data_IF_486848417237
#
_entry.id   IF_486848417237
#
_cell.length_a   1.000
_cell.length_b   1.000
_cell.length_c   1.000
_cell.angle_alpha   90.00
_cell.angle_beta   90.00
_cell.angle_gamma   90.00
#
_symmetry.space_group_name_H-M   'P 1'
#
loop_
_entity.id
_entity.type
_entity.pdbx_description
1 polymer ?
#
# COMPACT_ATOMS: atom_id res chain seq x y z
N UNK A 1 -15.32 15.00 -3.08
CA UNK A 1 -16.25 14.40 -4.53
C UNK A 1 -16.90 15.69 -5.18
N UNK A 2 -17.94 16.63 -4.36
CA UNK A 2 -18.85 17.08 -5.32
C UNK A 2 -17.26 18.28 -6.26
N UNK A 3 -16.85 18.69 -5.52
CA UNK A 3 -15.97 19.89 -6.37
C UNK A 3 -15.19 18.53 -7.13
N UNK A 4 -14.74 17.72 -7.54
CA UNK A 4 -13.99 16.59 -8.53
C UNK A 4 -14.74 16.44 -9.63
N UNK A 5 -16.01 16.29 -9.00
CA UNK A 5 -17.40 16.04 -9.76
C UNK A 5 -17.94 17.60 -10.93
N UNK A 6 -17.73 18.79 -10.49
CA UNK A 6 -18.17 19.50 -11.08
C UNK A 6 -17.18 20.31 -11.79
N UNK A 7 -15.95 20.31 -11.49
CA UNK A 7 -14.45 20.52 -12.63
C UNK A 7 -14.69 19.67 -13.66
N UNK A 8 -14.68 18.11 -13.58
CA UNK A 8 -15.15 17.49 -14.64
C UNK A 8 -16.40 17.41 -15.57
N UNK A 9 -17.54 18.10 -14.84
CA UNK A 9 -18.74 18.67 -15.77
C UNK A 9 -18.43 19.58 -16.19
N UNK A 10 -17.43 20.59 -15.59
CA UNK A 10 -17.43 21.82 -16.23
C UNK A 10 -16.84 21.67 -17.80
N UNK A 11 -16.11 20.38 -18.11
CA UNK A 11 -15.44 20.39 -19.27
C UNK A 11 -13.96 20.13 -18.95
N UNK A 12 -13.34 19.49 -17.78
CA UNK A 12 -12.17 19.35 -18.02
C UNK A 12 -12.13 18.03 -18.81
N UNK A 13 -11.00 17.80 -18.97
CA UNK A 13 -10.67 16.45 -20.02
C UNK A 13 -9.72 15.99 -18.92
N UNK A 14 -10.10 14.74 -18.58
CA UNK A 14 -9.43 13.83 -17.32
C UNK A 14 -7.97 12.99 -18.06
N UNK A 15 -8.37 13.16 -19.42
CA UNK A 15 -7.35 12.81 -19.99
C UNK A 15 -5.81 13.02 -20.50
N UNK A 16 -6.15 14.77 -20.05
CA UNK A 16 -4.96 15.64 -20.53
C UNK A 16 -3.97 15.70 -19.69
N UNK A 17 -2.73 15.76 -19.63
CA UNK A 17 -1.90 16.03 -18.42
C UNK A 17 -1.60 17.15 -17.97
N UNK A 18 -1.84 17.38 -16.51
CA UNK A 18 -1.84 18.35 -15.87
C UNK A 18 -0.20 18.57 -15.07
N UNK A 19 0.72 19.41 -15.33
CA UNK A 19 1.75 19.30 -14.76
C UNK A 19 2.52 18.09 -14.97
N UNK A 20 2.57 17.50 -16.68
CA UNK A 20 3.51 16.34 -16.79
C UNK A 20 2.69 15.05 -16.66
N UNK A 21 1.49 14.94 -15.70
CA UNK A 21 1.09 13.71 -15.57
C UNK A 21 -0.56 13.87 -15.78
N UNK A 22 -0.92 12.58 -16.33
CA UNK A 22 -2.55 12.99 -16.03
C UNK A 22 -3.32 13.02 -14.58
N UNK A 23 -4.45 13.69 -14.47
CA UNK A 23 -5.46 13.53 -13.87
C UNK A 23 -5.33 11.61 -12.49
N UNK A 24 -5.36 10.79 -13.50
CA UNK A 24 -5.91 9.19 -12.85
C UNK A 24 -4.09 9.08 -12.56
N UNK A 25 -2.91 9.03 -13.07
CA UNK A 25 -1.55 8.55 -12.60
C UNK A 25 -1.57 9.74 -11.35
N UNK A 26 -1.80 10.88 -11.12
CA UNK A 26 -1.76 11.55 -9.95
C UNK A 26 -2.30 10.95 -9.02
N UNK A 27 -3.38 11.10 -8.55
CA UNK A 27 -4.06 9.94 -8.15
C UNK A 27 -3.99 8.58 -7.29
N UNK A 28 -2.96 7.72 -8.34
CA UNK A 28 -2.54 6.30 -8.49
C UNK A 28 -1.57 7.03 -7.18
N UNK A 29 -0.29 7.93 -7.43
CA UNK A 29 0.63 7.65 -7.13
C UNK A 29 0.88 8.92 -6.00
N UNK A 30 0.04 9.33 -5.70
CA UNK A 30 0.32 9.94 -4.28
C UNK A 30 0.25 9.86 -3.14
N UNK A 31 1.19 10.57 -2.08
CA UNK A 31 0.55 10.52 -0.61
C UNK A 31 -0.67 10.29 0.26
N UNK A 32 -1.42 11.10 -0.48
CA UNK A 32 -2.53 11.39 0.17
C UNK A 32 -3.94 10.51 -0.43
N UNK A 33 -3.97 9.31 0.29
CA UNK A 33 -4.85 8.00 0.17
C UNK A 33 -6.08 8.56 1.39
N UNK A 34 -7.38 8.40 0.78
CA UNK A 34 -8.25 8.19 2.09
C UNK A 34 -9.71 7.14 1.08
N UNK A 35 -10.38 7.15 2.13
CA UNK A 35 -11.43 5.62 1.84
C UNK A 35 -12.30 6.46 0.51
N UNK A 36 -12.23 7.69 0.39
CA UNK A 36 -13.00 8.21 -1.22
C UNK A 36 -12.16 8.34 -2.20
N UNK A 37 -10.70 6.89 -2.51
CA UNK A 37 -10.11 6.87 -3.34
C UNK A 37 -10.58 6.04 -4.32
N UNK A 38 -11.44 4.90 -3.97
CA UNK A 38 -12.13 4.28 -4.84
C UNK A 38 -12.93 5.23 -6.14
N UNK A 39 -14.00 6.13 -5.06
CA UNK A 39 -15.05 6.75 -6.02
C UNK A 39 -14.29 7.83 -6.69
N UNK A 40 -12.85 8.65 -6.32
CA UNK A 40 -12.53 9.36 -7.18
C UNK A 40 -12.06 8.62 -8.53
N UNK A 41 -11.38 7.47 -8.15
CA UNK A 41 -10.88 7.06 -9.21
C UNK A 41 -11.68 6.66 -10.41
N UNK A 42 -13.22 6.17 -9.88
CA UNK A 42 -14.12 5.80 -10.54
C UNK A 42 -14.90 6.83 -11.66
N UNK A 43 -14.68 7.64 -11.15
CA UNK A 43 -15.25 8.71 -11.41
C UNK A 43 -14.58 9.50 -13.24
N UNK A 44 -13.16 9.20 -12.57
CA UNK A 44 -12.27 9.51 -13.33
C UNK A 44 -12.43 8.42 -14.75
N UNK A 45 -12.27 7.30 -14.34
CA UNK A 45 -12.50 6.04 -15.21
C UNK A 45 -14.21 6.13 -16.40
N UNK A 46 -14.64 7.09 -15.46
CA UNK A 46 -16.02 6.85 -16.25
C UNK A 46 -16.12 8.11 -17.28
N UNK A 47 -15.20 8.49 -17.34
CA UNK A 47 -14.82 10.07 -17.88
C UNK A 47 -13.34 9.78 -18.92
N UNK A 48 -13.26 8.34 -18.81
CA UNK A 48 -12.55 8.27 -20.12
C UNK A 48 -10.71 8.15 -19.76
N UNK A 49 -10.66 8.89 -18.45
CA UNK A 49 -9.24 8.25 -18.04
C UNK A 49 -8.71 6.57 -18.15
N UNK A 50 -7.49 7.32 -18.36
CA UNK A 50 -7.34 5.34 -18.73
C UNK A 50 -5.86 5.06 -17.66
N UNK A 51 -5.76 4.08 -17.23
CA UNK A 51 -4.96 3.31 -16.09
C UNK A 51 -3.77 3.22 -16.86
N UNK A 52 -2.44 2.95 -17.18
CA UNK A 52 -1.31 2.82 -17.36
C UNK A 52 -1.29 0.89 -17.19
N UNK A 53 -2.01 0.43 -16.47
CA UNK A 53 -1.86 -0.82 -16.20
C UNK A 53 -3.44 -1.42 -15.51
N UNK A 54 -4.45 -1.38 -16.79
CA UNK A 54 -5.92 -1.22 -16.36
C UNK A 54 -6.10 -3.13 -15.75
N UNK A 55 -5.27 -3.79 -15.76
CA UNK A 55 -5.06 -4.62 -14.91
C UNK A 55 -5.19 -4.47 -13.21
N UNK A 56 -4.72 -4.09 -12.98
CA UNK A 56 -5.16 -3.51 -11.16
C UNK A 56 -6.38 -2.79 -11.29
N UNK A 57 -6.98 -1.98 -12.00
CA UNK A 57 -8.71 -1.16 -12.17
C UNK A 57 -9.35 -2.13 -10.69
N UNK A 58 -9.67 -3.44 -10.91
CA UNK A 58 -10.52 -3.91 -10.01
C UNK A 58 -10.14 -3.72 -8.11
N UNK A 59 -8.66 -3.93 -8.59
CA UNK A 59 -7.97 -3.92 -6.80
C UNK A 59 -8.45 -2.69 -6.72
N UNK A 60 -7.41 -1.39 -7.47
CA UNK A 60 -7.40 -0.15 -6.65
C UNK A 60 -8.93 0.18 -6.55
N UNK A 61 -10.28 -0.17 -7.23
CA UNK A 61 -11.35 -0.07 -7.09
C UNK A 61 -12.08 -0.49 -5.88
N UNK A 62 -11.43 -1.84 -5.32
CA UNK A 62 -11.87 -2.20 -4.05
C UNK A 62 -13.15 -3.10 -4.62
N UNK A 63 -13.52 -3.24 -5.85
CA UNK A 63 -15.01 -4.01 -6.76
C UNK A 63 -14.49 -5.60 -6.65
N UNK A 64 -14.80 -6.02 -5.94
CA UNK A 64 -14.42 -7.72 -5.70
C UNK A 64 -14.92 -8.49 -6.96
N UNK A 65 -15.97 -8.03 -7.13
CA UNK A 65 -16.73 -8.67 -8.81
C UNK A 65 -16.01 -9.08 -9.92
N UNK A 66 -15.62 -7.96 -10.36
CA UNK A 66 -15.05 -7.76 -11.36
C UNK A 66 -13.44 -8.34 -10.74
N UNK A 67 -12.91 -8.42 -10.12
CA UNK A 67 -11.90 -8.92 -9.62
C UNK A 67 -11.72 -10.51 -9.59
N UNK A 68 -12.52 -10.81 -9.34
CA UNK A 68 -13.33 -12.09 -9.28
C UNK A 68 -13.55 -12.83 -10.70
N UNK A 69 -14.35 -12.18 -11.28
CA UNK A 69 -14.81 -12.42 -12.73
C UNK A 69 -13.36 -12.43 -13.60
N UNK A 70 -12.77 -11.15 -13.12
CA UNK A 70 -11.20 -11.24 -14.61
C UNK A 70 -9.88 -12.55 -14.11
N UNK A 71 -10.13 -12.92 -12.59
CA UNK A 71 -9.36 -13.81 -12.69
C UNK A 71 -9.86 -15.47 -13.19
N UNK A 72 -11.06 -15.44 -13.01
CA UNK A 72 -11.98 -16.58 -13.43
C UNK A 72 -11.28 -16.57 -15.01
N UNK A 73 -11.49 -15.80 -15.20
CA UNK A 73 -11.46 -15.71 -16.95
C UNK A 73 -9.90 -15.86 -17.37
N UNK A 74 -9.40 -15.66 -16.40
CA UNK A 74 -7.73 -15.68 -16.67
C UNK A 74 -7.20 -15.56 -15.44
N UNK A 75 -6.72 -16.90 -14.69
CA UNK A 75 -5.84 -17.32 -13.97
C UNK A 75 -4.57 -16.96 -13.81
N UNK A 76 -3.74 -16.62 -14.72
CA UNK A 76 -2.67 -16.06 -14.79
C UNK A 76 -2.35 -14.66 -14.46
N UNK A 77 -3.65 -14.09 -14.31
CA UNK A 77 -3.58 -12.65 -13.66
C UNK A 77 -3.40 -12.67 -11.51
N UNK A 78 -3.27 -14.06 -11.53
CA UNK A 78 -2.89 -13.79 -10.04
C UNK A 78 -1.50 -13.97 -10.03
N UNK A 79 -0.34 -14.28 -11.44
CA UNK A 79 0.76 -13.91 -11.09
C UNK A 79 1.16 -12.69 -12.13
N UNK A 80 -0.06 -11.54 -12.49
CA UNK A 80 0.25 -10.50 -12.68
C UNK A 80 1.46 -9.45 -11.71
N UNK A 81 2.43 -8.86 -12.95
CA UNK A 81 3.09 -7.95 -12.36
C UNK A 81 2.97 -6.55 -12.63
N UNK A 82 3.16 -5.73 -11.89
CA UNK A 82 2.56 -4.15 -12.09
C UNK A 82 3.90 -3.39 -11.27
N UNK A 83 4.14 -2.34 -12.03
CA UNK A 83 4.92 -1.23 -11.70
C UNK A 83 4.02 0.21 -11.31
N UNK A 84 4.02 0.36 -10.43
CA UNK A 84 3.41 2.20 -9.92
C UNK A 84 4.58 2.82 -9.22
N UNK A 85 4.53 3.95 -9.57
CA UNK A 85 5.60 5.12 -8.76
C UNK A 85 4.68 4.82 -7.26
N UNK A 86 4.94 5.06 -6.10
CA UNK A 86 4.63 5.11 -4.86
C UNK A 86 5.35 6.17 -4.28
N UNK A 87 4.72 6.68 -3.50
CA UNK A 87 5.05 7.94 -2.28
C UNK A 87 5.45 7.28 -1.28
N UNK A 88 4.99 6.35 -1.35
CA UNK A 88 5.44 4.95 0.70
C UNK A 88 6.43 3.88 -0.38
N UNK A 89 6.50 2.55 0.15
CA UNK A 89 7.36 1.21 -0.35
C UNK A 89 6.78 1.69 -1.73
N UNK A 90 7.98 1.37 -2.64
CA UNK A 90 8.10 0.73 -3.92
C UNK A 90 7.05 0.09 -4.11
N UNK A 91 6.42 0.18 -5.68
CA UNK A 91 5.91 -1.01 -6.18
C UNK A 91 6.45 -1.33 -7.01
N UNK A 92 7.64 -1.78 -7.42
CA UNK A 92 8.04 -2.60 -8.70
C UNK A 92 8.08 -3.83 -8.83
N UNK A 93 7.55 -4.42 -10.19
CA UNK A 93 7.39 -6.09 -9.93
C UNK A 93 6.55 -6.77 -9.29
N UNK A 94 5.13 -5.90 -8.77
CA UNK A 94 4.45 -6.01 -7.92
C UNK A 94 3.26 -6.87 -8.31
N UNK A 95 2.87 -7.60 -6.75
CA UNK A 95 1.38 -8.39 -7.18
C UNK A 95 0.16 -7.40 -6.94
N UNK A 96 -1.01 -8.09 -7.36
CA UNK A 96 -1.95 -7.57 -7.04
C UNK A 96 -2.03 -7.29 -5.75
N UNK A 97 -1.27 -8.56 -4.55
CA UNK A 97 -1.92 -8.45 -3.53
C UNK A 97 -0.79 -7.39 -2.51
N UNK A 98 -0.16 -6.95 -3.52
CA UNK A 98 0.61 -5.79 -3.21
C UNK A 98 0.21 -4.22 -3.50
N UNK A 99 -0.36 -4.23 -4.55
CA UNK A 99 -1.63 -3.10 -5.02
C UNK A 99 -2.78 -3.31 -3.92
N UNK A 100 -3.06 -4.06 -3.43
CA UNK A 100 -4.63 -4.24 -2.53
C UNK A 100 -3.48 -3.75 -0.97
N UNK A 101 -3.02 -3.83 -0.66
CA UNK A 101 -1.97 -3.55 0.78
C UNK A 101 -1.79 -2.19 0.99
N UNK A 102 -1.22 -1.44 0.03
CA UNK A 102 -0.40 -0.71 -0.56
C UNK A 102 -2.06 0.59 -0.46
N UNK A 103 -3.04 0.40 -1.01
CA UNK A 103 -4.02 0.82 -0.71
C UNK A 103 -5.03 0.91 0.10
N UNK A 104 -4.73 -0.44 0.62
CA UNK A 104 -5.37 -0.85 1.97
C UNK A 104 -7.34 -1.04 1.63
N UNK A 105 -7.07 -1.75 0.31
CA UNK A 105 -8.46 -2.31 0.36
C UNK A 105 -8.65 -3.61 0.40
N UNK A 106 -8.87 -3.91 1.57
CA UNK A 106 -9.31 -5.03 2.37
C UNK A 106 -10.15 -5.99 2.13
N UNK A 107 -11.02 -5.93 0.77
CA UNK A 107 -11.90 -6.63 0.22
C UNK A 107 -11.12 -7.39 -0.95
N UNK A 108 -10.97 -6.57 -1.77
CA UNK A 108 -10.17 -6.83 -2.58
C UNK A 108 -9.08 -8.03 -2.66
N UNK A 109 -8.24 -7.54 -1.08
CA UNK A 109 -7.16 -8.46 -0.47
C UNK A 109 -7.78 -10.03 -0.18
N UNK A 110 -8.67 -9.63 0.43
CA UNK A 110 -9.21 -10.82 0.68
C UNK A 110 -9.81 -12.27 0.04
N UNK A 111 -10.07 -11.45 -1.21
CA UNK A 111 -10.57 -12.09 -2.35
C UNK A 111 -9.34 -12.40 -3.26
N UNK A 112 -8.14 -11.76 -3.38
CA UNK A 112 -6.78 -12.07 -3.99
C UNK A 112 -6.93 -13.45 -3.00
N UNK A 113 -6.60 -13.70 -1.63
CA UNK A 113 -6.40 -14.75 -0.52
C UNK A 113 -6.80 -16.00 -1.51
N UNK A 114 -8.17 -15.86 -0.92
CA UNK A 114 -8.97 -17.07 -1.00
C UNK A 114 -9.28 -17.81 -2.73
N UNK A 115 -8.66 -16.49 -3.89
CA UNK A 115 -8.42 -17.09 -4.72
C UNK A 115 -6.98 -17.99 -5.11
N UNK A 116 -6.10 -17.69 -4.12
CA UNK A 116 -4.59 -18.85 -4.58
C UNK A 116 -3.47 -17.52 -4.56
N UNK A 117 -3.78 -16.29 -4.51
CA UNK A 117 -2.38 -15.35 -4.56
C UNK A 117 -1.92 -15.89 -3.41
N UNK A 118 -0.33 -15.80 -3.69
CA UNK A 118 0.54 -16.18 -2.79
C UNK A 118 0.68 -14.87 -1.69
N UNK A 119 0.80 -15.17 -0.37
CA UNK A 119 0.35 -14.20 0.81
C UNK A 119 1.69 -13.53 1.21
N UNK A 120 3.00 -14.88 0.65
CA UNK A 120 4.57 -13.85 0.60
C UNK A 120 5.22 -13.98 -0.76
N UNK A 121 4.38 -12.94 -1.97
CA UNK A 121 4.58 -12.92 -3.23
C UNK A 121 5.66 -11.65 -2.80
N UNK A 122 6.69 -11.82 -4.18
CA UNK A 122 7.64 -11.26 -3.94
C UNK A 122 7.70 -10.34 -5.00
N UNK A 123 7.96 -8.42 -4.15
CA UNK A 123 8.25 -7.51 -5.64
C UNK A 123 9.56 -8.36 -6.46
N UNK A 124 9.79 -7.28 -7.45
CA UNK A 124 11.26 -7.29 -7.70
C UNK A 124 12.37 -6.53 -6.48
N UNK A 125 13.07 -6.62 -7.10
CA UNK A 125 14.24 -5.95 -6.75
C UNK A 125 15.47 -5.25 -7.45
N UNK A 126 15.86 -4.49 -7.02
CA UNK A 126 16.79 -3.67 -7.89
C UNK A 126 18.31 -4.16 -8.16
N UNK A 127 18.85 -3.09 -8.85
CA UNK A 127 20.16 -3.64 -9.34
C UNK A 127 21.05 -3.61 -8.42
N UNK A 128 20.97 -3.44 -7.22
CA UNK A 128 21.68 -3.03 -6.15
C UNK A 128 21.10 -4.28 -5.11
N UNK A 129 20.35 -5.01 -5.45
CA UNK A 129 19.79 -6.30 -4.38
C UNK A 129 18.78 -5.90 -3.74
N UNK A 130 18.69 -4.83 -3.38
CA UNK A 130 17.39 -4.30 -2.43
C UNK A 130 16.11 -4.51 -2.93
N UNK A 131 15.33 -4.65 -2.30
CA UNK A 131 13.44 -4.56 -2.33
C UNK A 131 13.19 -5.81 -1.87
N UNK A 132 12.58 -6.20 -3.18
CA UNK A 132 12.08 -7.82 -3.47
C UNK A 132 10.82 -7.82 -1.68
N UNK A 133 10.47 -7.34 -1.48
CA UNK A 133 9.55 -7.23 -0.23
C UNK A 133 8.25 -7.96 -0.81
N UNK A 134 7.43 -8.31 0.68
CA UNK A 134 5.95 -8.87 0.47
C UNK A 134 4.94 -7.74 0.52
N UNK A 135 3.70 -8.39 0.39
CA UNK A 135 2.70 -7.25 0.82
C UNK A 135 2.37 -6.81 1.75
N UNK A 136 3.21 -7.60 3.60
CA UNK A 136 2.75 -7.09 4.43
C UNK A 136 3.42 -6.33 4.43
N UNK A 137 4.68 -5.91 3.74
CA UNK A 137 5.40 -4.58 4.18
C UNK A 137 4.88 -3.03 3.70
N UNK A 138 3.91 -3.42 2.91
CA UNK A 138 2.89 -2.15 2.35
C UNK A 138 1.88 -1.37 3.83
N UNK A 139 1.75 -2.58 4.39
CA UNK A 139 0.39 -2.04 5.44
C UNK A 139 0.99 -1.91 6.77
N UNK A 140 2.22 -1.47 7.00
CA UNK A 140 2.82 -1.62 8.53
C UNK A 140 3.27 0.19 8.91
N UNK A 141 3.62 0.42 7.60
CA UNK A 141 3.62 2.11 7.29
C UNK A 141 2.53 2.68 7.07
N UNK A 142 1.43 2.27 6.78
CA UNK A 142 0.38 3.02 6.12
C UNK A 142 -0.48 4.31 6.59
N UNK A 143 -0.46 5.04 5.67
CA UNK A 143 -0.67 6.77 5.86
C UNK A 143 -2.43 6.16 6.97
N UNK A 144 -2.13 6.95 7.90
CA UNK A 144 -3.43 7.07 9.01
C UNK A 144 -4.20 5.51 9.67
N UNK A 145 -2.45 4.64 9.44
CA UNK A 145 -2.94 3.17 9.89
C UNK A 145 -4.10 2.50 8.57
N UNK A 146 -4.23 3.35 7.61
CA UNK A 146 -5.40 2.42 7.05
C UNK A 146 -5.74 1.20 7.22
N UNK A 147 -4.13 0.24 6.44
CA UNK A 147 -4.35 -0.67 6.58
C UNK A 147 -3.89 -1.76 7.60
N UNK A 148 -4.13 -1.59 8.88
CA UNK A 148 -4.11 -1.97 9.95
C UNK A 148 -5.19 -3.39 9.77
N UNK A 149 -6.29 -3.21 9.33
CA UNK A 149 -7.50 -4.54 8.99
C UNK A 149 -6.76 -5.23 8.38
N UNK A 150 -5.91 -5.00 6.92
CA UNK A 150 -5.15 -6.38 5.68
C UNK A 150 -4.03 -6.43 6.43
N UNK A 151 -3.49 -5.38 7.84
CA UNK A 151 -2.49 -6.36 7.53
C UNK A 151 -2.65 -7.53 8.68
N UNK A 152 -4.06 -7.37 9.48
CA UNK A 152 -4.07 -8.74 10.27
C UNK A 152 -4.79 -9.99 9.42
N UNK A 153 -5.08 -9.23 8.19
CA UNK A 153 -5.82 -10.43 7.41
C UNK A 153 -4.43 -11.33 6.60
N UNK A 154 -3.09 -10.43 6.36
CA UNK A 154 -2.02 -11.11 5.63
C UNK A 154 -1.68 -11.93 7.03
N UNK A 155 -1.49 -11.38 7.99
CA UNK A 155 -0.89 -12.30 9.10
C UNK A 155 -1.76 -13.70 9.67
N UNK A 156 -3.41 -13.43 9.64
CA UNK A 156 -4.14 -14.50 9.60
C UNK A 156 -3.94 -15.88 8.29
N UNK A 157 -3.80 -15.17 7.09
CA UNK A 157 -3.44 -15.87 5.93
C UNK A 157 -1.86 -16.97 6.04
N UNK A 158 -0.97 -16.59 7.18
CA UNK A 158 0.15 -16.94 7.43
C UNK A 158 1.46 -16.12 6.65
N UNK A 159 0.78 -14.96 6.08
CA UNK A 159 2.45 -13.70 6.25
C UNK A 159 3.41 -13.91 7.25
N UNK A 160 4.62 -13.78 6.26
CA UNK A 160 6.09 -14.38 7.99
C UNK A 160 6.25 -12.13 7.98
N UNK A 161 5.87 -11.82 9.25
CA UNK A 161 6.24 -10.96 9.81
C UNK A 161 7.63 -10.84 9.91
N UNK A 162 8.90 -12.04 9.79
CA UNK A 162 10.09 -11.73 10.05
C UNK A 162 10.55 -11.67 8.60
N UNK A 163 10.31 -11.43 7.50
CA UNK A 163 10.58 -11.81 6.21
C UNK A 163 11.92 -10.52 6.13
N UNK A 164 12.78 -11.31 5.91
CA UNK A 164 13.65 -10.32 5.55
C UNK A 164 13.94 -9.74 4.17
N UNK A 165 14.44 -8.59 4.00
CA UNK A 165 15.28 -7.72 2.75
C UNK A 165 16.30 -7.10 3.34
N UNK A 166 17.06 -7.43 2.43
CA UNK A 166 18.44 -6.24 2.75
C UNK A 166 18.34 -4.76 2.78
N UNK A 167 17.50 -4.36 2.36
CA UNK A 167 17.24 -3.15 2.30
C UNK A 167 15.57 -2.66 1.46
N UNK A 168 14.78 -1.18 1.71
CA UNK A 168 13.75 -0.93 0.93
C UNK A 168 14.29 1.05 1.15
N UNK A 169 13.59 1.70 -0.10
CA UNK A 169 13.57 3.08 -0.73
C UNK A 169 12.71 3.28 -0.22
N UNK A 170 11.98 3.98 0.70
CA UNK A 170 10.88 4.35 0.86
C UNK A 170 11.07 5.66 0.07
N UNK A 171 9.68 6.25 -0.53
CA UNK A 171 9.81 7.18 -1.41
C UNK A 171 10.53 7.50 -2.58
N UNK A 172 11.25 6.61 -3.20
CA UNK A 172 11.73 6.41 -4.31
C UNK A 172 11.49 7.62 -5.35
N UNK A 173 12.47 8.37 -5.41
CA UNK A 173 12.49 9.34 -6.62
C UNK A 173 11.71 10.59 -5.87
N UNK A 174 11.47 10.83 -4.44
CA UNK A 174 10.71 12.01 -3.99
C UNK A 174 11.74 12.48 -3.12
N UNK A 175 11.39 13.73 -2.49
CA UNK A 175 12.41 14.73 -1.65
C UNK A 175 12.65 14.02 -0.45
N UNK A 176 11.16 13.49 -0.23
CA UNK A 176 11.34 12.23 1.56
C UNK A 176 11.99 11.04 1.23
N UNK A 177 12.74 10.75 0.05
CA UNK A 177 13.62 9.18 0.01
C UNK A 177 14.16 9.24 1.24
N UNK A 178 14.10 7.74 1.74
CA UNK A 178 14.56 6.75 2.85
C UNK A 178 14.78 5.61 2.68
N UNK A 179 16.10 4.93 2.38
CA UNK A 179 16.94 4.06 2.60
C UNK A 179 17.18 3.48 3.78
N UNK A 180 16.32 2.78 4.26
CA UNK A 180 16.67 1.55 5.31
C UNK A 180 17.25 0.36 5.15
N UNK A 181 18.30 -0.17 6.04
CA UNK A 181 18.68 -1.70 5.24
C UNK A 181 18.17 -2.30 6.37
N UNK A 182 18.43 -4.15 6.49
CA UNK A 182 18.14 -4.89 7.25
C UNK A 182 16.77 -5.05 7.18
N UNK A 183 15.95 -5.32 6.63
CA UNK A 183 14.28 -4.93 6.53
C UNK A 183 13.42 -6.04 7.09
N UNK A 184 12.76 -6.59 8.09
CA UNK A 184 12.05 -6.90 8.27
C UNK A 184 10.45 -6.01 8.72
N UNK A 185 9.51 -6.86 8.17
CA UNK A 185 7.85 -5.89 8.61
C UNK A 185 8.15 -5.52 9.84
N UNK A 186 8.47 -6.12 10.80
CA UNK A 186 8.87 -5.75 12.19
C UNK A 186 9.58 -4.14 12.10
N UNK A 187 11.08 -4.29 11.72
CA UNK A 187 11.88 -3.19 11.71
C UNK A 187 11.47 -2.01 10.64
N UNK A 188 10.50 -2.86 9.53
CA UNK A 188 10.03 -1.88 8.94
C UNK A 188 9.02 -0.81 9.38
N UNK A 189 8.24 -1.45 10.48
CA UNK A 189 7.11 -0.88 11.40
C UNK A 189 7.66 0.27 12.01
N UNK A 190 8.28 -0.50 12.90
CA UNK A 190 9.19 0.98 13.81
C UNK A 190 9.90 2.48 12.95
N UNK A 191 10.14 2.16 12.07
CA UNK A 191 10.67 3.03 10.95
C UNK A 191 9.28 4.30 10.84
N UNK A 192 8.00 4.03 10.82
CA UNK A 192 7.68 4.79 11.50
C UNK A 192 7.23 5.58 12.41
N UNK A 193 8.20 5.53 13.58
CA UNK A 193 8.99 6.71 14.18
C UNK A 193 9.73 7.29 13.53
N UNK A 194 10.28 7.38 12.71
CA UNK A 194 11.33 8.52 11.75
C UNK A 194 10.50 9.99 11.71
N UNK A 195 11.02 10.83 11.83
CA UNK A 195 9.69 12.09 11.50
C UNK A 195 9.77 12.24 10.18
N UNK A 196 9.90 11.91 9.24
CA UNK A 196 10.08 12.22 7.77
C UNK A 196 8.71 10.93 7.22
N UNK A 197 8.29 10.26 7.76
CA UNK A 197 7.40 8.86 7.86
C UNK A 197 6.04 9.44 8.57
N UNK A 198 6.22 10.32 9.17
CA UNK A 198 4.62 10.85 9.84
C UNK A 198 4.03 9.74 10.31
N UNK A 199 4.15 8.63 10.62
CA UNK A 199 3.34 8.01 11.44
C UNK A 199 3.17 8.13 13.18
N UNK A 200 1.99 7.92 13.23
CA UNK A 200 1.10 8.31 15.11
C UNK A 200 2.02 6.82 15.68
N UNK A 201 2.69 8.03 16.57
CA UNK A 201 3.47 6.43 17.51
C UNK A 201 2.80 5.13 18.14
N UNK A 202 1.78 5.50 18.70
CA UNK A 202 0.61 4.34 19.27
C UNK A 202 -0.02 3.60 17.88
N UNK A 203 -0.19 4.18 17.00
CA UNK A 203 -0.50 3.11 15.85
C UNK A 203 0.82 1.94 15.27
N UNK A 204 1.89 2.76 15.32
CA UNK A 204 3.61 2.34 15.17
C UNK A 204 3.14 1.28 16.02
N UNK A 205 3.18 1.07 17.48
CA UNK A 205 3.51 0.19 18.43
C UNK A 205 2.41 -0.59 18.54
N UNK A 206 1.22 -0.55 18.49
CA UNK A 206 -0.02 -1.47 17.87
C UNK A 206 0.23 -2.15 16.87
N UNK A 207 0.86 -2.06 15.56
CA UNK A 207 1.51 -3.19 14.17
C UNK A 207 2.63 -3.57 14.79
N UNK A 208 3.42 -3.22 15.82
CA UNK A 208 5.05 -3.81 16.05
C UNK A 208 4.27 -4.69 16.93
N UNK A 209 3.61 -4.72 17.88
CA UNK A 209 2.96 -5.40 18.80
C UNK A 209 2.15 -6.74 18.12
N UNK A 210 1.39 -6.33 17.47
CA UNK A 210 0.66 -7.52 16.06
C UNK A 210 2.15 -8.39 15.72
N UNK A 211 2.70 -7.93 14.75
CA UNK A 211 3.82 -8.10 13.88
C UNK A 211 4.04 -9.34 14.67
N UNK A 212 4.66 -9.57 16.02
CA UNK A 212 5.49 -9.42 16.97
C UNK A 212 4.84 -10.93 17.89
N UNK A 213 3.55 -11.01 18.19
CA UNK A 213 2.60 -12.10 18.53
C UNK A 213 2.45 -13.03 17.48
N UNK A 214 2.31 -12.54 16.02
CA UNK A 214 2.24 -13.27 14.98
C UNK A 214 3.63 -14.00 14.96
N UNK A 215 4.81 -13.81 14.88
CA UNK A 215 6.15 -14.47 14.93
C UNK A 215 6.08 -15.00 16.14
N UNK A 216 5.25 -15.50 17.04
CA UNK A 216 5.57 -16.06 18.40
C UNK A 216 6.16 -15.57 19.71
N UNK A 217 6.75 -14.03 19.40
CA UNK A 217 7.39 -13.26 20.27
C UNK A 217 6.54 -12.71 21.05
N UNK A 218 7.29 -12.79 22.38
CA UNK A 218 6.75 -12.14 23.60
C UNK A 218 7.18 -10.57 23.69
N UNK A 219 5.81 -9.63 23.54
CA UNK A 219 6.25 -8.36 23.99
C UNK A 219 6.16 -7.71 24.99
N UNK A 220 7.18 -7.07 25.40
CA UNK A 220 6.88 -6.39 27.11
C UNK A 220 6.19 -4.87 27.15
N UNK A 221 5.46 -4.94 27.86
CA UNK A 221 5.11 -3.48 28.05
C UNK A 221 5.08 -2.62 27.84
N UNK A 222 4.53 -1.80 26.69
CA UNK A 222 5.43 -0.60 26.13
C UNK A 222 4.28 0.52 26.70
N UNK A 223 5.10 0.61 28.49
CA UNK A 223 3.69 1.66 28.60
C UNK A 223 4.12 3.25 29.17
N UNK A 224 5.56 3.08 28.23
CA UNK A 224 5.75 4.49 28.05
C UNK A 224 4.81 4.93 26.90
N UNK A 225 4.79 6.54 26.55
CA UNK A 225 4.52 7.50 25.74
C UNK A 225 5.72 8.05 25.80
N UNK A 226 6.23 7.79 24.37
CA UNK A 226 7.51 8.36 24.03
C UNK A 226 7.25 9.73 23.68
N UNK A 227 8.21 10.77 23.93
CA UNK A 227 7.88 11.77 23.69
C UNK A 227 6.77 12.45 24.57
N UNK A 228 5.80 12.18 25.48
CA UNK A 228 4.79 12.46 26.21
C UNK A 228 5.19 14.08 27.09
N UNK A 229 6.57 14.25 27.52
CA UNK A 229 7.58 14.97 28.39
C UNK A 229 7.20 16.53 27.45
N UNK A 230 6.69 16.26 25.78
CA UNK A 230 7.10 17.54 25.08
C UNK A 230 5.62 17.95 24.63
N UNK A 231 4.60 17.55 25.12
CA UNK A 231 2.98 17.60 25.00
C UNK A 231 2.58 18.28 26.96
N UNK A 232 3.52 18.56 27.76
CA UNK A 232 3.87 18.80 28.90
C UNK A 232 3.80 20.68 28.80
N UNK A 233 3.22 21.56 28.33
CA UNK A 233 3.28 22.60 28.14
C UNK A 233 1.92 23.63 29.02
#
# INVERSE_FOLDING_TARGET
MEHIRAIVDGGFDVRLPVGGKTPITSLVEMYTRSDRFPACLQLLLERGAVLEDPVVAPVLLNDTKSLRESIQKSPLLLQHKTTIVSAFTPLEGASLLHVAAEFGNLDAARALLEMGAPVDARAAMDSSGMNGHTPLFHTVNSNANRSAPLMQVLLEAGARSDFFVPGITWGRGFPWETTCFDVTPVSYAQFGLLAQMHRDEHNVYANVRALLQAAGRKTPPLNNVPNRYLQEK
#
